data_IF_804518728388
#
_entry.id   IF_804518728388
#
_cell.length_a   1.000
_cell.length_b   1.000
_cell.length_c   1.000
_cell.angle_alpha   90.00
_cell.angle_beta   90.00
_cell.angle_gamma   90.00
#
_symmetry.space_group_name_H-M   'P 1'
#
loop_
_entity.id
_entity.type
_entity.pdbx_description
1 polymer ?
#
# COMPACT_ATOMS: atom_id res chain seq x y z
N UNK A 1 -37.87 -7.75 -2.60
CA UNK A 1 -37.08 -6.68 -3.48
C UNK A 1 -35.76 -5.98 -2.81
N UNK A 2 -36.50 -5.34 -1.34
CA UNK A 2 -35.22 -4.75 -1.13
C UNK A 2 -34.23 -5.63 -0.17
N UNK A 3 -34.38 -6.72 0.06
CA UNK A 3 -33.45 -8.30 0.06
C UNK A 3 -32.44 -8.25 -0.94
N UNK A 4 -32.69 -8.28 -2.35
CA UNK A 4 -31.63 -7.92 -3.38
C UNK A 4 -30.84 -6.94 -3.12
N UNK A 5 -31.61 -5.94 -2.63
CA UNK A 5 -30.46 -4.49 -2.93
C UNK A 5 -29.72 -4.45 -2.16
N UNK A 6 -30.31 -4.97 -0.78
CA UNK A 6 -29.27 -5.23 0.67
C UNK A 6 -28.26 -6.04 0.52
N UNK A 7 -28.02 -7.36 -0.34
CA UNK A 7 -27.45 -8.25 -1.07
C UNK A 7 -26.18 -6.98 -1.76
N UNK A 8 -27.02 -6.70 -2.39
CA UNK A 8 -26.13 -6.50 -3.55
C UNK A 8 -24.80 -5.00 -2.74
N UNK A 9 -25.75 -3.77 -1.78
CA UNK A 9 -24.89 -3.01 -1.24
C UNK A 9 -23.83 -4.19 -0.66
N UNK A 10 -24.34 -5.47 0.27
CA UNK A 10 -23.22 -6.10 1.01
C UNK A 10 -22.24 -6.43 0.48
N UNK A 11 -22.52 -7.12 -0.61
CA UNK A 11 -21.36 -7.62 -1.67
C UNK A 11 -20.40 -6.42 -2.35
N UNK A 12 -20.81 -5.15 -2.43
CA UNK A 12 -20.01 -3.99 -2.93
C UNK A 12 -19.02 -3.54 -1.65
N UNK A 13 -19.59 -3.73 -1.12
CA UNK A 13 -18.80 -2.98 0.70
C UNK A 13 -17.69 -4.15 0.65
N UNK A 14 -18.11 -5.67 0.85
CA UNK A 14 -17.18 -6.51 0.77
C UNK A 14 -16.38 -6.42 -0.45
N UNK A 15 -16.33 -6.01 -1.27
CA UNK A 15 -15.31 -6.23 -2.69
C UNK A 15 -14.48 -4.89 -2.04
N UNK A 16 -14.92 -3.84 -2.27
CA UNK A 16 -13.98 -2.52 -1.50
C UNK A 16 -13.33 -2.74 -0.71
N UNK A 17 -13.50 -3.58 1.27
CA UNK A 17 -13.04 -3.86 2.32
C UNK A 17 -11.59 -4.37 1.70
N UNK A 18 -12.22 -5.29 0.80
CA UNK A 18 -11.16 -6.26 0.46
C UNK A 18 -10.13 -5.04 -0.32
N UNK A 19 -10.77 -4.51 -1.49
CA UNK A 19 -9.68 -3.66 -2.09
C UNK A 19 -9.19 -2.74 -1.31
N UNK A 20 -9.45 -2.50 -0.26
CA UNK A 20 -8.75 -1.09 0.65
C UNK A 20 -7.85 -2.29 1.48
N UNK A 21 -7.79 -3.49 1.85
CA UNK A 21 -7.03 -3.88 2.32
C UNK A 21 -6.27 -4.45 1.83
N UNK A 22 -6.05 -4.74 0.24
CA UNK A 22 -4.58 -4.92 -0.81
C UNK A 22 -4.36 -3.45 -1.16
N UNK A 23 -4.97 -2.68 -1.12
CA UNK A 23 -4.38 -1.13 -1.63
C UNK A 23 -3.28 -0.86 -0.10
N UNK A 24 -4.08 -0.93 1.24
CA UNK A 24 -3.12 -0.70 2.06
C UNK A 24 -1.44 -1.44 2.08
N UNK A 25 -1.98 -3.07 2.06
CA UNK A 25 -1.05 -3.86 2.12
C UNK A 25 0.09 -3.35 0.85
N UNK A 26 -0.23 -3.05 -0.29
CA UNK A 26 0.60 -2.38 -0.88
C UNK A 26 1.58 -0.89 -1.11
N UNK A 27 0.40 -0.29 -0.01
CA UNK A 27 1.10 1.50 0.22
C UNK A 27 2.23 1.05 1.63
N UNK A 28 1.74 -0.30 2.53
CA UNK A 28 2.73 -0.56 3.27
C UNK A 28 4.36 -0.87 2.63
N UNK A 29 3.90 -2.18 1.90
CA UNK A 29 5.60 -2.45 0.82
C UNK A 29 5.95 -1.43 0.20
N UNK A 30 5.51 -0.22 -0.42
CA UNK A 30 6.04 0.44 -0.86
C UNK A 30 6.73 1.80 -0.21
N UNK A 31 6.48 1.86 1.40
CA UNK A 31 6.75 2.62 2.24
C UNK A 31 7.71 2.00 2.88
N UNK A 32 8.02 0.48 3.07
CA UNK A 32 9.25 0.10 3.24
C UNK A 32 10.75 -0.05 2.15
N UNK A 33 9.79 0.10 0.75
CA UNK A 33 10.70 0.19 -0.32
C UNK A 33 11.66 1.16 -0.63
N UNK A 34 10.79 2.57 -0.38
CA UNK A 34 11.25 3.74 -0.20
C UNK A 34 12.34 3.89 0.95
N UNK A 35 11.54 3.62 1.91
CA UNK A 35 13.03 3.82 3.09
C UNK A 35 14.10 3.01 3.05
N UNK A 36 13.66 1.81 2.43
CA UNK A 36 15.52 1.12 2.16
C UNK A 36 16.19 1.63 0.72
N UNK A 37 15.39 2.23 -0.42
CA UNK A 37 16.23 2.92 -1.12
C UNK A 37 17.06 4.31 -0.45
N UNK A 38 16.13 5.23 0.30
CA UNK A 38 16.39 6.40 1.10
C UNK A 38 17.58 5.77 1.67
N UNK A 39 17.86 4.91 2.33
CA UNK A 39 19.02 4.49 3.19
C UNK A 39 20.01 4.05 2.25
N UNK A 40 20.09 2.97 1.16
CA UNK A 40 21.12 2.54 0.38
C UNK A 40 21.84 4.40 -0.23
N UNK A 41 20.53 5.23 -0.48
CA UNK A 41 21.41 6.36 -1.07
C UNK A 41 22.17 7.48 0.30
N UNK A 42 21.68 7.19 1.15
CA UNK A 42 22.50 7.92 2.07
C UNK A 42 24.01 7.37 1.89
N UNK A 43 24.25 5.97 2.26
CA UNK A 43 25.11 4.93 1.95
C UNK A 43 26.11 5.57 1.20
N UNK A 44 24.75 5.98 -0.59
CA UNK A 44 26.26 6.12 -1.32
C UNK A 44 26.54 7.65 -1.33
N UNK A 45 25.80 8.37 -1.11
CA UNK A 45 26.53 9.74 -0.62
C UNK A 45 27.30 9.71 0.41
N UNK A 46 27.61 9.25 1.70
CA UNK A 46 28.69 9.10 2.36
C UNK A 46 29.79 8.76 1.57
N UNK A 47 29.78 8.00 0.71
CA UNK A 47 30.83 7.18 -0.03
C UNK A 47 31.12 8.16 -0.68
N UNK A 48 30.34 8.73 -1.57
CA UNK A 48 30.86 10.28 -2.41
C UNK A 48 31.44 11.38 -2.01
N UNK A 49 31.02 11.30 -0.60
CA UNK A 49 31.58 12.63 0.19
C UNK A 49 32.85 12.26 0.93
N UNK A 50 33.20 10.79 0.70
CA UNK A 50 34.92 10.64 1.25
C UNK A 50 35.92 10.72 0.32
N UNK A 51 35.07 10.14 -1.05
CA UNK A 51 36.30 10.75 -2.27
C UNK A 51 36.68 12.22 -2.14
#
# INVERSE_FOLDING_TARGET
MSDNALERIELKIAYLENANQELSDIVYRQQRDIEQLRAQLSVYQRQLEAW
#
